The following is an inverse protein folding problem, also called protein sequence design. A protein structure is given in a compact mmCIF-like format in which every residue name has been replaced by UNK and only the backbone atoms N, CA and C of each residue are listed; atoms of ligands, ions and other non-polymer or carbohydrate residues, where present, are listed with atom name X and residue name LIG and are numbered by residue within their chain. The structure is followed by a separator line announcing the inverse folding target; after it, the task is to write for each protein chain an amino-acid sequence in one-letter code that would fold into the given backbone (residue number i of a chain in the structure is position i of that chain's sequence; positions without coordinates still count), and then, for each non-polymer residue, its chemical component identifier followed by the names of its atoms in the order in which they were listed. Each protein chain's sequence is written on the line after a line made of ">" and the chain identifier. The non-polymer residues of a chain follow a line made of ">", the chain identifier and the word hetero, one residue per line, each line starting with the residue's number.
data_IF_577438364005
#
_entry.id   IF_577438364005
#
_cell.length_a   1.000
_cell.length_b   1.000
_cell.length_c   1.000
_cell.angle_alpha   90.00
_cell.angle_beta   90.00
_cell.angle_gamma   90.00
#
_symmetry.space_group_name_H-M   'P 1'
#
loop_
_entity.id
_entity.type
_entity.pdbx_description
1 polymer ?
#
# COMPACT_ATOMS: atom_id res chain seq x y z
N UNK A 1 -6.53 -15.85 8.80
CA UNK A 1 -6.57 -14.66 9.93
C UNK A 1 -7.25 -15.36 11.19
N UNK A 2 -8.22 -16.58 11.05
CA UNK A 2 -8.88 -17.42 12.54
C UNK A 2 -7.73 -18.14 12.47
N UNK A 3 -7.04 -18.85 11.83
CA UNK A 3 -6.05 -20.11 11.66
C UNK A 3 -4.63 -19.64 12.76
N UNK A 4 -4.36 -18.01 12.27
CA UNK A 4 -3.11 -17.49 12.69
C UNK A 4 -3.27 -17.33 14.36
N UNK A 5 -5.09 -17.06 14.64
CA UNK A 5 -5.46 -16.99 16.34
C UNK A 5 -5.58 -18.49 16.60
N UNK A 6 -5.47 -19.50 15.94
CA UNK A 6 -5.47 -20.78 16.26
C UNK A 6 -4.47 -21.25 17.43
N UNK A 7 -3.38 -20.64 16.63
CA UNK A 7 -2.24 -20.87 17.16
C UNK A 7 -1.85 -20.54 18.73
N UNK A 8 -2.71 -19.56 18.97
CA UNK A 8 -2.80 -18.87 20.80
C UNK A 8 -3.48 -18.94 21.28
N UNK A 9 -4.80 -19.85 20.71
CA UNK A 9 -5.77 -19.83 21.59
C UNK A 9 -6.86 -21.50 21.07
N UNK A 10 -7.88 -21.45 22.06
CA UNK A 10 -8.65 -22.66 21.34
C UNK A 10 -9.60 -22.01 20.73
N UNK A 11 -10.10 -22.98 19.57
CA UNK A 11 -11.22 -22.52 18.93
C UNK A 11 -12.36 -21.70 19.26
N UNK A 12 -12.66 -21.69 20.35
CA UNK A 12 -13.79 -20.92 21.15
C UNK A 12 -13.36 -19.54 21.45
N UNK A 13 -12.10 -19.43 22.17
CA UNK A 13 -11.42 -18.29 22.60
C UNK A 13 -11.17 -17.13 21.41
N UNK A 14 -10.71 -17.50 20.42
CA UNK A 14 -9.83 -16.91 19.23
C UNK A 14 -11.21 -16.07 18.58
N UNK A 15 -12.39 -17.13 18.48
CA UNK A 15 -14.06 -16.06 18.43
C UNK A 15 -14.30 -14.78 19.14
N UNK A 16 -13.94 -15.19 20.47
CA UNK A 16 -14.23 -13.99 21.18
C UNK A 16 -12.95 -13.11 21.18
N UNK A 17 -12.15 -13.74 21.30
CA UNK A 17 -11.18 -12.07 20.85
C UNK A 17 -11.08 -11.71 19.42
N UNK A 18 -11.25 -12.21 18.51
CA UNK A 18 -11.88 -11.49 17.37
C UNK A 18 -13.35 -10.28 17.43
N UNK A 19 -14.43 -10.66 18.26
CA UNK A 19 -15.14 -10.42 18.70
C UNK A 19 -15.15 -8.78 19.58
N UNK A 20 -14.12 -9.17 20.30
CA UNK A 20 -13.70 -8.26 21.20
C UNK A 20 -13.34 -6.91 20.78
N UNK A 21 -12.30 -7.00 19.51
CA UNK A 21 -11.38 -6.59 18.97
C UNK A 21 -12.51 -5.67 18.09
N UNK A 22 -13.58 -6.28 17.68
CA UNK A 22 -14.42 -5.43 16.54
C UNK A 22 -15.06 -4.61 17.15
N UNK A 23 -15.86 -5.12 17.98
CA UNK A 23 -16.04 -4.07 19.16
C UNK A 23 -15.58 -2.94 19.46
N UNK A 24 -14.26 -3.30 19.86
CA UNK A 24 -13.36 -1.72 20.30
C UNK A 24 -12.77 -1.51 19.01
N UNK A 25 -13.02 -1.73 17.97
CA UNK A 25 -12.76 -0.89 16.73
C UNK A 25 -14.16 -0.48 16.33
N UNK A 26 -15.44 -0.40 17.08
CA UNK A 26 -16.61 0.26 16.70
C UNK A 26 -16.94 -0.24 15.50
N UNK A 27 -16.52 -1.82 14.89
CA UNK A 27 -17.11 -2.36 13.62
C UNK A 27 -17.90 -4.18 13.77
N UNK A 28 -18.11 -3.85 12.33
CA UNK A 28 -19.40 -5.30 12.78
C UNK A 28 -18.19 -6.44 11.87
N UNK A 29 -17.02 -6.27 11.15
CA UNK A 29 -17.08 -6.83 10.50
C UNK A 29 -15.40 -6.51 10.35
N UNK A 30 -14.43 -7.68 10.17
CA UNK A 30 -12.81 -7.66 9.77
C UNK A 30 -12.53 -7.01 8.83
N UNK A 31 -11.87 -6.03 8.99
CA UNK A 31 -11.54 -4.81 7.79
C UNK A 31 -10.63 -6.20 6.70
N UNK A 32 -10.80 -5.60 5.46
CA UNK A 32 -10.00 -6.14 4.33
C UNK A 32 -8.30 -5.86 4.74
N UNK A 33 -7.70 -6.40 4.35
CA UNK A 33 -6.16 -6.06 3.80
C UNK A 33 -5.82 -5.09 3.70
N UNK A 34 -6.77 -4.33 2.16
CA UNK A 34 -6.43 -3.10 1.62
C UNK A 34 -7.36 -1.90 2.56
N UNK A 35 -7.92 -2.29 3.91
CA UNK A 35 -9.12 -1.36 4.46
C UNK A 35 -8.67 -1.47 5.98
N UNK A 36 -7.28 -1.57 6.02
CA UNK A 36 -6.90 -0.74 7.18
C UNK A 36 -6.56 -2.24 8.46
N UNK A 37 -6.09 -3.89 7.81
CA UNK A 37 -6.05 -4.99 8.62
C UNK A 37 -4.68 -4.44 9.53
N UNK A 38 -3.56 -4.27 8.89
CA UNK A 38 -2.68 -3.67 10.06
C UNK A 38 -3.13 -3.24 11.07
N UNK A 39 -3.57 -2.07 10.97
CA UNK A 39 -4.32 -1.18 12.26
C UNK A 39 -4.72 -1.55 13.03
N UNK A 40 -5.93 -2.54 12.41
CA UNK A 40 -6.68 -3.41 13.29
C UNK A 40 -6.18 -4.41 13.96
N UNK A 41 -5.20 -4.86 13.76
CA UNK A 41 -4.13 -6.07 13.64
C UNK A 41 -3.35 -5.73 15.45
N UNK A 42 -3.01 -4.47 14.83
CA UNK A 42 -2.04 -3.84 16.31
C UNK A 42 -2.52 -3.15 17.22
N UNK A 43 -3.91 -2.60 16.64
CA UNK A 43 -4.18 -1.94 18.12
C UNK A 43 -5.35 -2.61 18.97
N UNK A 44 -6.76 -3.45 17.86
CA UNK A 44 -7.57 -3.55 18.72
C UNK A 44 -7.18 -5.29 19.03
N UNK A 45 -6.83 -6.04 18.32
CA UNK A 45 -6.75 -7.25 18.33
C UNK A 45 -5.45 -7.50 19.26
N UNK A 46 -4.50 -7.02 19.50
CA UNK A 46 -3.32 -6.53 20.10
C UNK A 46 -4.13 -6.31 21.74
N UNK A 47 -5.17 -5.39 22.04
CA UNK A 47 -5.62 -5.17 23.04
C UNK A 47 -6.53 -6.08 23.43
N UNK A 48 -7.11 -7.35 22.92
CA UNK A 48 -8.63 -7.55 22.78
C UNK A 48 -7.68 -9.33 23.48
N UNK A 49 -6.12 -9.55 22.86
CA UNK A 49 -5.54 -10.29 23.26
C UNK A 49 -4.53 -10.66 24.24
N UNK A 50 -4.40 -9.09 24.64
CA UNK A 50 -4.11 -8.40 26.62
C UNK A 50 -4.79 -8.57 27.10
N UNK A 51 -6.06 -8.47 26.87
CA UNK A 51 -7.04 -8.48 28.01
C UNK A 51 -7.99 -9.97 28.25
N UNK A 52 -7.75 -10.64 27.28
CA UNK A 52 -7.80 -12.44 27.18
C UNK A 52 -7.11 -13.10 28.18
N UNK A 53 -6.07 -12.87 27.59
CA UNK A 53 -4.70 -14.36 27.44
C UNK A 53 -3.39 -13.27 28.10
N UNK A 54 -3.75 -11.76 28.61
CA UNK A 54 -2.56 -11.62 28.79
C UNK A 54 -1.48 -11.06 28.26
N UNK A 55 -0.54 -10.09 29.05
CA UNK A 55 0.58 -9.45 28.04
C UNK A 55 1.77 -10.82 27.62
N UNK A 56 2.09 -11.70 28.10
CA UNK A 56 2.86 -12.76 27.35
C UNK A 56 2.49 -13.23 26.02
N UNK A 57 0.95 -13.11 26.20
CA UNK A 57 0.48 -13.68 24.58
C UNK A 57 0.34 -12.55 23.49
N UNK A 58 -0.15 -11.40 23.86
CA UNK A 58 0.09 -10.10 23.37
C UNK A 58 1.28 -10.11 22.73
N UNK A 59 2.54 -9.96 22.79
CA UNK A 59 4.04 -10.15 23.10
C UNK A 59 4.04 -10.80 21.85
N UNK A 60 3.66 -12.27 22.05
CA UNK A 60 3.87 -12.92 21.05
C UNK A 60 2.82 -13.21 19.97
N UNK A 61 2.08 -12.36 20.15
CA UNK A 61 0.90 -12.07 18.91
C UNK A 61 1.55 -10.88 18.02
N UNK A 62 1.93 -9.59 18.74
CA UNK A 62 2.76 -8.91 17.64
C UNK A 62 4.17 -8.89 16.70
N UNK A 63 4.57 -10.19 17.51
CA UNK A 63 5.94 -10.69 16.93
C UNK A 63 5.16 -11.38 15.61
N UNK A 64 4.00 -11.78 15.69
CA UNK A 64 3.10 -12.96 14.11
C UNK A 64 2.43 -11.54 13.66
N UNK A 65 1.99 -10.86 13.88
CA UNK A 65 1.04 -9.80 12.74
C UNK A 65 1.54 -9.61 11.28
N UNK A 66 3.20 -9.62 11.27
CA UNK A 66 3.91 -9.84 9.77
C UNK A 66 3.56 -10.78 8.76
N UNK A 67 3.86 -11.95 9.81
CA UNK A 67 3.47 -13.24 9.44
C UNK A 67 2.07 -13.72 8.95
N UNK A 68 1.13 -12.95 9.69
CA UNK A 68 -0.41 -12.95 9.53
C UNK A 68 -0.57 -12.26 8.18
N UNK A 69 -0.64 -11.02 8.37
CA UNK A 69 -0.62 -10.16 7.00
C UNK A 69 0.39 -10.88 5.63
N UNK A 70 1.24 -11.46 5.86
CA UNK A 70 2.06 -12.16 4.44
C UNK A 70 1.29 -12.61 4.24
N UNK A 71 0.66 -13.71 5.18
CA UNK A 71 -0.46 -15.00 5.01
C UNK A 71 -1.68 -14.69 4.61
N UNK A 72 -2.56 -13.73 4.83
CA UNK A 72 -3.57 -13.37 4.48
C UNK A 72 -3.32 -12.65 2.45
N UNK A 73 -2.20 -12.26 2.48
CA UNK A 73 -2.03 -11.60 1.39
C UNK A 73 -2.11 -12.76 0.04
N UNK A 74 -0.79 -13.73 0.68
CA UNK A 74 -1.06 -15.28 0.13
C UNK A 74 -2.29 -15.96 -0.46
N UNK A 75 -3.60 -15.81 0.35
CA UNK A 75 -4.21 -16.24 -0.07
C UNK A 75 -4.91 -14.93 -0.85
N UNK A 76 -4.80 -13.98 -0.71
CA UNK A 76 -5.52 -13.00 -1.61
C UNK A 76 -4.84 -13.16 -3.37
N UNK A 77 -3.62 -14.08 -3.04
CA UNK A 77 -3.06 -14.54 -4.74
C UNK A 77 -4.04 -15.29 -5.45
N UNK A 78 -5.10 -15.31 -4.77
CA UNK A 78 -5.90 -16.39 -6.09
C UNK A 78 -6.46 -15.42 -7.04
N UNK A 79 -6.45 -14.12 -6.56
CA UNK A 79 -6.33 -12.99 -7.69
C UNK A 79 -5.16 -13.40 -9.31
N UNK A 80 -5.70 -13.43 -10.40
CA UNK A 80 -4.59 -13.60 -11.02
C UNK A 80 -3.42 -12.67 -11.18
N UNK A 81 -2.11 -13.84 -10.69
CA UNK A 81 -1.27 -13.03 -10.34
C UNK A 81 -0.49 -11.88 -11.65
N UNK A 82 0.36 -11.01 -11.89
CA UNK A 82 0.67 -10.90 -12.68
C UNK A 82 2.09 -11.40 -13.16
N UNK A 83 1.83 -11.91 -14.81
CA UNK A 83 3.22 -12.74 -15.42
C UNK A 83 4.35 -12.28 -15.08
N UNK A 84 5.69 -12.56 -14.28
CA UNK A 84 6.61 -12.16 -14.18
C UNK A 84 7.21 -12.29 -14.79
N UNK A 85 7.37 -11.25 -15.81
CA UNK A 85 8.14 -11.44 -17.29
C UNK A 85 9.11 -10.33 -17.35
N UNK A 86 10.52 -10.51 -16.92
CA UNK A 86 11.43 -9.79 -17.01
C UNK A 86 11.28 -8.48 -17.10
N UNK A 87 12.24 -8.36 -15.56
CA UNK A 87 12.89 -6.47 -15.12
C UNK A 87 12.19 -6.47 -13.89
N UNK A 88 13.28 -6.77 -12.82
CA UNK A 88 12.87 -6.84 -10.95
C UNK A 88 12.48 -5.02 -10.76
N UNK A 89 11.63 -4.03 -11.68
CA UNK A 89 11.27 -3.08 -10.88
C UNK A 89 9.97 -3.20 -10.84
N UNK A 90 9.20 -2.43 -9.81
CA UNK A 90 7.47 -2.46 -9.46
C UNK A 90 7.46 -1.20 -9.66
N UNK A 91 6.39 -0.51 -10.41
CA UNK A 91 6.01 0.99 -10.75
C UNK A 91 4.54 0.65 -10.16
N UNK A 92 4.12 1.38 -9.42
CA UNK A 92 2.49 1.64 -8.79
C UNK A 92 2.19 2.79 -9.40
N UNK A 93 0.71 2.13 -9.73
CA UNK A 93 -0.23 3.66 -10.73
C UNK A 93 -1.29 3.69 -10.06
N UNK A 94 -1.86 4.58 -9.09
CA UNK A 94 -2.87 4.59 -8.82
C UNK A 94 -3.51 5.91 -9.70
N UNK A 95 -5.09 5.06 -9.72
CA UNK A 95 -5.80 5.72 -10.63
C UNK A 95 -7.13 5.24 -11.19
N UNK A 96 -8.32 5.77 -10.79
CA UNK A 96 -9.25 5.12 -11.17
C UNK A 96 -9.67 5.07 -12.65
N UNK A 97 -8.83 5.08 -13.80
CA UNK A 97 -9.01 4.93 -14.76
C UNK A 97 -8.28 3.66 -16.01
N UNK A 98 -8.86 2.96 -15.70
CA UNK A 98 -8.01 1.58 -15.92
C UNK A 98 -7.17 1.88 -17.82
N UNK A 99 -7.45 2.19 -18.59
CA UNK A 99 -7.50 3.13 -19.98
C UNK A 99 -5.95 3.56 -19.70
N UNK A 100 -5.62 4.79 -18.53
CA UNK A 100 -4.65 5.34 -18.80
C UNK A 100 -3.73 4.41 -18.31
N UNK A 101 -4.15 3.62 -17.17
CA UNK A 101 -3.38 2.52 -16.54
C UNK A 101 -2.76 1.71 -17.16
N UNK A 102 -3.50 1.48 -18.25
CA UNK A 102 -3.20 0.15 -19.00
C UNK A 102 -2.18 1.10 -20.38
N UNK A 103 -2.10 2.49 -20.58
CA UNK A 103 -1.42 2.61 -21.66
C UNK A 103 0.54 2.99 -20.95
N UNK A 104 0.23 3.52 -19.25
CA UNK A 104 1.49 3.45 -18.33
C UNK A 104 2.00 1.99 -18.39
N UNK A 105 1.18 1.25 -18.59
CA UNK A 105 1.86 -0.53 -18.75
C UNK A 105 2.48 -0.84 -20.13
N UNK A 106 1.55 -1.07 -20.73
CA UNK A 106 1.68 -1.00 -22.14
C UNK A 106 3.66 -0.49 -22.37
N UNK A 107 3.61 0.99 -22.01
CA UNK A 107 4.58 1.64 -21.92
C UNK A 107 5.93 1.32 -21.71
N UNK A 108 6.24 0.72 -20.28
CA UNK A 108 6.22 0.40 -19.49
C UNK A 108 6.75 -1.21 -19.39
N UNK A 109 6.31 -1.98 -19.94
CA UNK A 109 6.35 -3.55 -19.68
C UNK A 109 7.97 -3.99 -20.28
N UNK A 110 8.92 -3.46 -21.28
CA UNK A 110 9.89 -3.63 -21.24
C UNK A 110 11.25 -3.24 -20.01
N UNK A 111 10.72 -2.79 -19.21
CA UNK A 111 11.27 -1.95 -18.19
C UNK A 111 10.94 -2.21 -16.77
N UNK A 112 9.57 -2.50 -16.75
CA UNK A 112 9.14 -2.30 -15.19
C UNK A 112 7.65 -3.13 -15.20
N UNK A 113 7.39 -4.09 -14.27
CA UNK A 113 5.97 -4.44 -13.91
C UNK A 113 5.57 -3.28 -13.46
N UNK A 114 4.33 -2.97 -14.23
CA UNK A 114 2.98 -2.16 -13.57
C UNK A 114 2.01 -2.56 -13.00
N UNK A 115 1.45 -2.20 -11.68
CA UNK A 115 0.88 -2.57 -11.12
C UNK A 115 -0.69 -1.58 -10.42
N UNK A 116 -1.77 -2.00 -10.67
CA UNK A 116 -2.61 -0.78 -10.72
C UNK A 116 -3.43 -1.04 -9.46
N UNK A 117 -3.32 0.47 -8.57
CA UNK A 117 -3.78 0.61 -7.92
C UNK A 117 -5.10 1.45 -7.85
N UNK A 118 -6.12 0.94 -7.96
CA UNK A 118 -7.87 1.94 -8.35
C UNK A 118 -7.52 2.91 -6.98
N UNK A 119 -7.55 2.45 -5.65
CA UNK A 119 -7.68 3.68 -4.54
C UNK A 119 -6.09 3.86 -4.16
N UNK A 120 -5.92 4.95 -4.00
CA UNK A 120 -4.94 5.49 -3.56
C UNK A 120 -4.74 5.62 -1.69
N UNK A 121 -5.94 5.61 -1.44
CA UNK A 121 -5.87 5.68 -0.04
C UNK A 121 -5.29 4.01 0.48
N UNK A 122 -5.33 3.11 -0.33
CA UNK A 122 -4.58 1.86 0.22
C UNK A 122 -2.85 2.27 0.10
N UNK A 123 -2.29 2.92 -0.68
CA UNK A 123 -1.05 3.12 -0.72
C UNK A 123 -0.18 2.98 0.48
N UNK A 124 -0.54 3.97 1.50
CA UNK A 124 0.41 3.87 2.75
C UNK A 124 0.09 2.35 3.52
N UNK A 125 -1.30 1.68 3.36
CA UNK A 125 -1.04 0.39 3.89
C UNK A 125 -0.86 -0.76 2.94
N UNK A 126 -0.31 -0.76 1.64
CA UNK A 126 0.24 -1.59 0.99
C UNK A 126 2.37 -2.07 0.76
N UNK A 127 2.37 -3.44 1.45
CA UNK A 127 3.39 -3.88 1.10
C UNK A 127 4.14 -4.31 0.41
N UNK A 128 3.90 -3.24 -0.59
CA UNK A 128 4.35 -3.01 -2.30
C UNK A 128 4.82 -1.76 -2.23
N UNK A 129 4.42 -0.92 -1.73
CA UNK A 129 5.21 0.80 -1.42
C UNK A 129 6.81 0.95 -0.91
N UNK A 130 6.81 0.54 -0.30
CA UNK A 130 8.33 0.05 -0.25
C UNK A 130 9.11 -0.31 -0.60
N UNK A 131 8.46 -1.35 -1.78
CA UNK A 131 9.02 -2.45 -2.61
C UNK A 131 8.80 -1.90 -4.19
N UNK A 132 8.15 -0.69 -4.30
CA UNK A 132 7.94 -0.52 -5.45
C UNK A 132 9.56 1.02 -5.98
N UNK A 133 10.13 1.00 -7.15
CA UNK A 133 11.20 1.88 -7.70
C UNK A 133 10.43 3.42 -7.86
N UNK A 134 8.98 2.77 -8.24
CA UNK A 134 8.56 4.78 -8.43
C UNK A 134 6.94 4.51 -8.45
N UNK A 135 6.01 4.93 -7.90
CA UNK A 135 4.40 5.27 -7.80
C UNK A 135 4.86 6.46 -8.58
N UNK A 136 3.53 6.28 -9.03
CA UNK A 136 2.49 7.34 -9.98
C UNK A 136 1.42 7.53 -9.44
N UNK A 137 0.97 8.67 -8.89
CA UNK A 137 -0.55 8.98 -8.11
C UNK A 137 -1.22 9.80 -9.13
N UNK A 138 -2.09 9.94 -9.86
CA UNK A 138 -3.10 10.10 -10.80
C UNK A 138 -4.00 11.42 -10.03
N UNK A 139 -3.35 12.27 -9.47
CA UNK A 139 -4.44 13.06 -8.69
C UNK A 139 -5.44 13.88 -9.16
N UNK A 140 -5.79 13.88 -10.18
CA UNK A 140 -6.93 14.56 -10.76
C UNK A 140 -8.32 13.34 -11.02
N UNK A 141 -7.76 12.35 -10.71
CA UNK A 141 -8.55 11.07 -10.84
C UNK A 141 -9.13 9.92 -9.18
N UNK A 142 -7.55 9.99 -9.00
CA UNK A 142 -7.42 9.54 -7.44
C UNK A 142 -7.26 10.57 -6.56
N UNK A 143 -7.71 11.38 -5.80
CA UNK A 143 -6.85 12.39 -5.13
C UNK A 143 -6.82 12.00 -3.57
N UNK A 144 -5.41 11.83 -3.31
CA UNK A 144 -5.26 11.77 -1.61
C UNK A 144 -5.56 12.57 -0.69
N UNK A 145 -5.92 12.28 0.37
CA UNK A 145 -6.13 13.04 1.68
C UNK A 145 -5.04 13.42 1.99
N UNK A 146 -4.27 14.50 2.58
CA UNK A 146 -3.16 15.34 2.99
C UNK A 146 -2.95 14.22 3.92
N UNK A 147 -3.38 13.55 4.92
CA UNK A 147 -2.49 12.39 5.85
C UNK A 147 -2.21 11.45 5.33
N UNK A 148 -2.70 10.97 4.18
CA UNK A 148 -2.24 9.99 3.42
C UNK A 148 -1.02 9.90 2.71
N UNK A 149 -0.59 11.78 2.14
CA UNK A 149 1.02 12.21 1.97
C UNK A 149 1.94 12.25 3.01
N UNK A 150 1.36 12.55 4.28
CA UNK A 150 2.90 12.42 4.86
C UNK A 150 2.95 10.77 5.51
N UNK A 151 2.33 10.10 5.04
CA UNK A 151 2.46 8.17 5.47
C UNK A 151 2.91 8.46 4.40
N UNK A 152 2.51 8.18 2.93
CA UNK A 152 2.57 7.57 1.58
C UNK A 152 4.40 8.25 2.02
N UNK A 153 4.87 9.53 2.09
CA UNK A 153 6.54 9.95 1.83
C UNK A 153 7.14 9.29 3.08
N UNK A 154 6.45 9.14 4.32
CA UNK A 154 7.49 7.95 5.09
C UNK A 154 7.62 6.60 5.43
N UNK A 155 6.70 6.07 4.43
CA UNK A 155 6.88 4.56 3.96
C UNK A 155 7.62 4.31 2.73
N UNK A 156 7.97 5.74 2.06
CA UNK A 156 8.67 5.13 1.02
C UNK A 156 10.32 4.99 1.41
N UNK A 157 10.33 3.52 0.34
CA UNK A 157 12.37 3.40 0.24
C UNK A 157 13.22 4.50 0.33
N UNK A 158 14.36 4.42 1.14
CA UNK A 158 15.03 4.84 0.52
C UNK A 158 15.61 5.16 -0.98
N UNK A 159 15.37 6.21 -2.09
CA UNK A 159 15.40 6.08 -3.51
C UNK A 159 14.46 6.27 -4.47
N UNK A 160 13.34 5.61 -3.40
CA UNK A 160 11.74 5.83 -3.91
C UNK A 160 11.55 7.02 -5.07
N UNK A 161 10.70 6.35 -6.17
CA UNK A 161 10.55 7.79 -6.77
C UNK A 161 8.82 8.09 -6.64
N UNK A 162 8.02 9.48 -6.49
CA UNK A 162 6.83 9.50 -6.51
C UNK A 162 6.59 10.93 -7.78
N UNK A 163 5.98 10.15 -8.31
CA UNK A 163 5.17 11.31 -9.66
C UNK A 163 3.54 11.86 -9.33
N UNK A 164 3.57 12.82 -9.26
CA UNK A 164 2.10 13.16 -9.19
C UNK A 164 1.34 14.10 -10.48
N UNK A 165 0.60 13.30 -11.08
CA UNK A 165 0.33 13.68 -12.40
C UNK A 165 -1.52 14.35 -11.48
N UNK A 166 -1.08 16.03 -12.42
CA UNK A 166 -1.97 16.53 -12.78
C UNK A 166 -2.71 17.16 -10.74
N UNK A 167 -1.53 17.12 -9.83
CA UNK A 167 -1.94 17.51 -8.87
C UNK A 167 -1.83 19.36 -8.84
N UNK A 168 -2.75 19.51 -7.59
CA UNK A 168 -2.96 21.01 -7.34
C UNK A 168 -1.73 21.78 -6.81
N UNK A 169 -1.39 23.11 -7.18
CA UNK A 169 -0.55 23.71 -6.51
C UNK A 169 -0.23 23.58 -4.84
N UNK A 170 -1.19 23.58 -4.27
CA UNK A 170 -1.44 23.48 -3.01
C UNK A 170 -1.05 22.26 -2.70
N UNK A 171 -1.10 21.08 -3.28
CA UNK A 171 -0.71 19.88 -2.93
C UNK A 171 1.05 19.81 -3.62
N UNK A 172 1.67 20.35 -4.37
CA UNK A 172 2.99 20.17 -4.78
C UNK A 172 3.72 21.09 -4.12
N UNK A 173 3.04 22.05 -3.17
CA UNK A 173 3.91 23.04 -1.94
C UNK A 173 3.72 22.15 -0.75
N UNK A 174 3.07 20.95 -0.34
CA UNK A 174 3.37 20.66 0.47
C UNK A 174 4.33 19.52 0.18
N UNK A 175 4.38 18.78 -0.62
CA UNK A 175 5.70 18.11 -0.76
C UNK A 175 6.64 18.46 -0.71
N UNK A 176 7.05 19.98 -1.62
CA UNK A 176 8.14 20.87 -1.30
C UNK A 176 8.74 20.97 0.16
N UNK A 177 7.95 21.21 0.76
CA UNK A 177 8.36 21.17 2.86
C UNK A 177 8.53 19.70 2.99
N UNK A 178 8.59 18.63 2.47
CA UNK A 178 8.87 17.20 2.72
C UNK A 178 10.10 16.62 2.19
N UNK A 179 11.02 18.10 1.27
CA UNK A 179 11.60 17.01 -0.11
C UNK A 179 11.36 17.12 -1.34
N UNK A 180 12.36 17.26 -1.79
CA UNK A 180 12.44 17.59 -3.33
C UNK A 180 13.17 15.91 -4.00
N UNK A 181 13.57 15.06 -3.37
CA UNK A 181 14.39 14.43 -3.86
C UNK A 181 14.04 12.78 -4.19
N UNK A 182 12.45 12.82 -3.94
CA UNK A 182 12.10 11.55 -4.01
C UNK A 182 10.91 11.95 -4.50
N UNK A 183 10.38 13.13 -5.17
CA UNK A 183 9.05 13.61 -5.81
C UNK A 183 9.43 14.06 -7.13
N UNK A 184 8.25 14.16 -8.05
CA UNK A 184 8.06 15.03 -9.70
C UNK A 184 7.06 15.51 -9.72
N UNK A 185 6.44 16.68 -9.74
CA UNK A 185 4.94 16.89 -10.34
C UNK A 185 4.80 17.03 -12.54
N UNK A 186 3.75 16.14 -12.51
CA UNK A 186 3.42 16.18 -13.75
C UNK A 186 2.37 16.80 -14.60
N UNK A 187 2.02 18.09 -15.07
CA UNK A 187 1.07 18.99 -15.43
C UNK A 187 -0.54 17.91 -16.36
N UNK A 188 -1.50 18.39 -15.45
CA UNK A 188 -2.98 17.49 -15.59
C UNK A 188 -2.85 17.10 -17.29
N UNK A 189 -2.24 18.26 -18.02
CA UNK A 189 -2.83 18.04 -19.15
C UNK A 189 -1.95 17.02 -20.20
N UNK A 190 -0.94 16.37 -19.29
CA UNK A 190 0.16 15.80 -19.99
C UNK A 190 -0.96 14.19 -19.82
N UNK A 191 -0.69 13.12 -21.36
CA UNK A 191 -1.14 12.17 -21.50
C UNK A 191 -0.27 11.13 -20.45
N UNK A 192 -1.23 9.56 -20.79
CA UNK A 192 -0.61 8.38 -19.95
C UNK A 192 1.30 8.46 -20.52
N UNK A 193 1.29 8.47 -21.89
CA UNK A 193 3.04 8.25 -22.58
C UNK A 193 3.51 9.12 -22.07
N UNK A 194 3.12 10.36 -21.66
CA UNK A 194 4.19 11.11 -21.28
C UNK A 194 4.78 10.98 -20.37
N UNK A 195 3.63 10.89 -19.25
CA UNK A 195 3.98 10.10 -17.61
C UNK A 195 5.20 8.93 -17.80
N UNK A 196 4.51 7.87 -18.34
CA UNK A 196 5.56 6.68 -18.85
C UNK A 196 6.86 6.80 -19.27
N UNK A 197 7.15 8.31 -20.04
CA UNK A 197 8.62 8.24 -20.59
C UNK A 197 9.25 9.14 -19.43
N UNK A 198 8.18 10.34 -18.40
CA UNK A 198 8.60 10.57 -16.89
C UNK A 198 9.54 9.11 -16.20
N UNK A 199 8.33 8.55 -15.70
CA UNK A 199 9.05 7.00 -15.38
C UNK A 199 10.43 6.37 -15.59
N UNK A 200 10.21 6.21 -16.74
CA UNK A 200 11.30 5.55 -17.21
C UNK A 200 12.70 6.25 -17.47
N UNK A 201 12.40 6.97 -17.17
CA UNK A 201 13.68 8.63 -17.28
C UNK A 201 13.86 8.22 -15.64
N UNK A 202 13.02 8.20 -14.90
CA UNK A 202 13.50 8.11 -13.55
C UNK A 202 14.09 6.81 -13.07
N UNK A 203 13.73 5.49 -13.98
CA UNK A 203 14.28 3.91 -13.50
C UNK A 203 15.50 4.10 -13.58
N UNK A 204 15.92 4.73 -14.62
CA UNK A 204 17.30 4.41 -15.74
C UNK A 204 18.20 5.81 -14.42
N UNK A 205 18.05 6.49 -14.05
CA UNK A 205 18.98 7.11 -13.19
C UNK A 205 19.00 6.41 -12.05
N UNK A 206 18.79 5.34 -11.67
CA UNK A 206 19.20 4.11 -10.92
C UNK A 206 19.80 3.36 -10.83
N UNK A 207 20.52 3.52 -12.22
CA UNK A 207 21.63 2.65 -12.54
C UNK A 207 23.06 3.05 -12.71
N UNK A 208 23.29 4.36 -12.20
CA UNK A 208 24.71 5.26 -12.53
C UNK A 208 24.58 5.29 -10.77
#
# INVERSE_FOLDING_TARGET
>A
MLEALEVLADDGEAREIVADALSMAGRTAVPSIADGMRSFLSVHMLDAVEARLGADAADRFDESIDLVLRAAAVEHESAPAPRRGGHGRLVLVASSEPERVAQIARALSKHADVEAIPEPSALPAMVWADLASAIVIDWARCPLDTDAIDELAAGMKTGGRLVLWGAPREVEARFLEIGRATWLSVARTAGAGHVAGIVLALLSDETR
#
